data_IF_981372764596
#
_entry.id   IF_981372764596
#
_cell.length_a   1.000
_cell.length_b   1.000
_cell.length_c   1.000
_cell.angle_alpha   90.00
_cell.angle_beta   90.00
_cell.angle_gamma   90.00
#
_symmetry.space_group_name_H-M   'P 1'
#
loop_
_entity.id
_entity.type
_entity.pdbx_description
1 polymer ?
#
# COMPACT_ATOMS: atom_id res chain seq x y z
N UNK A 1 -13.03 -10.63 40.16
CA UNK A 1 -13.16 -11.72 39.19
C UNK A 1 -12.76 -10.81 37.69
N UNK A 2 -11.23 -11.66 37.71
CA UNK A 2 -11.07 -10.99 36.14
C UNK A 2 -11.47 -12.42 35.70
N UNK A 3 -12.59 -12.37 34.68
CA UNK A 3 -13.10 -13.35 33.90
C UNK A 3 -11.79 -13.57 32.32
N UNK A 4 -10.88 -14.25 32.78
CA UNK A 4 -9.67 -14.67 31.24
C UNK A 4 -11.04 -15.01 30.55
N UNK A 5 -11.09 -14.60 29.54
CA UNK A 5 -11.92 -15.01 28.12
C UNK A 5 -10.68 -15.82 27.54
N UNK A 6 -11.06 -17.42 27.92
CA UNK A 6 -10.24 -17.91 27.08
C UNK A 6 -10.70 -17.96 25.23
N UNK A 7 -9.54 -17.91 25.07
CA UNK A 7 -9.35 -17.62 23.05
C UNK A 7 -8.82 -18.52 22.81
N UNK A 8 -9.31 -19.63 21.91
CA UNK A 8 -8.87 -20.57 20.82
C UNK A 8 -8.48 -19.88 19.88
N UNK A 9 -6.60 -20.15 19.54
CA UNK A 9 -6.28 -19.29 18.39
C UNK A 9 -6.03 -20.66 17.66
N UNK A 10 -6.25 -20.32 16.46
CA UNK A 10 -5.72 -21.73 15.10
C UNK A 10 -4.63 -20.61 14.21
N UNK A 11 -3.41 -20.73 14.52
CA UNK A 11 -2.39 -20.17 13.13
C UNK A 11 -1.90 -21.71 11.95
N UNK A 12 -1.84 -20.84 10.92
CA UNK A 12 -0.87 -21.20 9.83
C UNK A 12 0.10 -20.34 9.51
N UNK A 13 1.14 -20.60 9.07
CA UNK A 13 1.95 -19.76 8.33
C UNK A 13 3.36 -20.78 7.65
N UNK A 14 3.94 -20.17 7.01
CA UNK A 14 5.06 -20.68 6.02
C UNK A 14 5.15 -22.08 5.44
N UNK A 15 5.61 -22.88 5.13
CA UNK A 15 5.40 -24.63 4.75
C UNK A 15 4.68 -25.19 4.87
N UNK A 16 3.00 -25.35 4.68
CA UNK A 16 2.35 -24.87 5.99
C UNK A 16 2.18 -25.63 7.22
N UNK A 17 2.78 -25.29 8.19
CA UNK A 17 2.66 -24.84 9.63
C UNK A 17 1.77 -24.77 10.02
N UNK A 18 1.24 -25.88 10.83
CA UNK A 18 -0.31 -24.95 12.25
C UNK A 18 0.01 -25.39 13.44
N UNK A 19 -1.18 -24.89 14.20
CA UNK A 19 -1.32 -24.66 15.63
C UNK A 19 -2.70 -24.77 15.64
N UNK A 20 -3.42 -25.95 16.13
CA UNK A 20 -5.00 -25.85 16.35
C UNK A 20 -5.35 -25.13 17.23
N UNK A 21 -6.81 -24.53 17.87
CA UNK A 21 -7.67 -23.64 18.85
C UNK A 21 -6.59 -24.65 20.16
N UNK A 22 -6.62 -25.53 20.47
CA UNK A 22 -5.75 -25.97 21.80
C UNK A 22 -4.07 -26.47 21.89
N UNK A 23 -3.54 -25.84 20.76
CA UNK A 23 -2.19 -25.35 20.59
C UNK A 23 -1.51 -26.72 20.08
N UNK A 24 -2.03 -27.35 19.52
CA UNK A 24 -1.05 -28.86 19.27
C UNK A 24 -0.64 -28.35 17.46
N UNK A 25 0.64 -28.41 17.75
CA UNK A 25 1.78 -28.32 16.43
C UNK A 25 1.55 -29.60 15.41
N UNK A 26 1.73 -29.12 14.06
CA UNK A 26 1.42 -30.15 13.02
C UNK A 26 2.20 -29.32 11.49
N UNK A 27 2.25 -30.16 11.14
CA UNK A 27 2.86 -29.63 9.31
C UNK A 27 2.22 -30.61 8.58
N UNK A 28 2.04 -29.81 7.21
CA UNK A 28 0.90 -30.84 6.61
C UNK A 28 1.12 -29.93 4.73
N UNK A 29 1.69 -30.69 4.15
CA UNK A 29 1.40 -30.45 2.83
C UNK A 29 0.44 -31.09 1.70
N UNK A 30 -0.39 -29.64 1.46
CA UNK A 30 -1.45 -30.00 0.35
C UNK A 30 -1.85 -28.89 -0.73
N UNK A 31 -2.22 -29.73 -1.99
CA UNK A 31 -2.19 -28.59 -2.88
C UNK A 31 -3.96 -28.78 -3.03
N UNK A 32 -4.91 -27.97 -2.19
CA UNK A 32 -6.22 -27.91 -2.13
C UNK A 32 -7.34 -27.19 -1.00
N UNK A 33 -7.82 -26.92 -1.20
CA UNK A 33 -9.10 -26.30 -0.64
C UNK A 33 -9.31 -27.01 0.66
N UNK A 34 -9.05 -27.00 1.45
CA UNK A 34 -9.33 -27.81 2.78
C UNK A 34 -10.46 -26.66 3.81
N UNK A 35 -11.36 -27.61 4.47
CA UNK A 35 -11.99 -27.18 5.64
C UNK A 35 -10.84 -26.62 6.77
N UNK A 36 -10.50 -25.15 6.87
CA UNK A 36 -9.98 -25.16 8.33
C UNK A 36 -10.95 -25.02 9.50
N UNK A 37 -12.06 -24.88 9.61
CA UNK A 37 -12.43 -24.56 10.58
C UNK A 37 -14.18 -25.09 10.33
N UNK A 38 -15.13 -25.45 10.54
CA UNK A 38 -16.42 -25.45 10.74
C UNK A 38 -17.10 -25.78 12.05
N UNK A 39 -18.59 -25.52 12.31
CA UNK A 39 -18.95 -25.59 13.33
C UNK A 39 -19.38 -27.18 13.49
N UNK A 40 -19.50 -28.55 14.59
CA UNK A 40 -19.90 -29.35 14.36
C UNK A 40 -21.35 -29.07 14.91
N UNK A 41 -21.68 -28.36 15.39
CA UNK A 41 -23.51 -28.17 15.66
C UNK A 41 -23.24 -26.34 14.89
N UNK A 42 -23.83 -25.73 13.63
CA UNK A 42 -24.25 -24.81 12.73
C UNK A 42 -25.23 -24.02 13.77
N UNK A 43 -24.35 -22.71 14.59
CA UNK A 43 -25.00 -21.82 15.32
C UNK A 43 -25.05 -20.58 15.15
N UNK A 44 -24.21 -20.25 14.85
CA UNK A 44 -23.42 -19.31 14.44
C UNK A 44 -23.62 -19.08 12.89
N UNK A 45 -23.29 -20.35 12.06
CA UNK A 45 -23.12 -20.43 10.74
C UNK A 45 -21.55 -20.00 10.31
N UNK A 46 -20.93 -20.02 10.73
CA UNK A 46 -19.16 -19.79 10.45
C UNK A 46 -18.43 -21.20 9.93
N UNK A 47 -18.15 -21.21 8.82
CA UNK A 47 -17.09 -21.93 8.27
C UNK A 47 -16.10 -20.56 7.30
N UNK A 48 -15.01 -21.74 7.74
CA UNK A 48 -13.76 -21.11 7.18
C UNK A 48 -12.81 -21.78 6.31
N UNK A 49 -12.49 -21.85 4.79
CA UNK A 49 -11.79 -22.44 4.09
C UNK A 49 -10.70 -22.11 4.17
N UNK A 50 -9.75 -22.64 4.04
CA UNK A 50 -7.71 -22.46 3.39
C UNK A 50 -7.83 -23.33 2.25
N UNK A 51 -7.63 -22.01 1.11
CA UNK A 51 -6.74 -22.87 -0.03
C UNK A 51 -5.29 -22.66 -0.17
N UNK A 52 -4.90 -23.76 0.19
CA UNK A 52 -3.40 -24.30 -0.48
C UNK A 52 -2.55 -24.27 -1.34
N UNK A 53 -1.80 -24.01 -2.06
CA UNK A 53 -0.91 -24.12 -3.13
C UNK A 53 0.52 -24.29 -2.81
N UNK A 54 1.00 -25.62 -4.23
CA UNK A 54 2.52 -25.65 -4.32
C UNK A 54 3.06 -23.84 -4.48
N UNK A 55 3.70 -23.40 -3.60
CA UNK A 55 4.65 -22.03 -3.88
C UNK A 55 5.48 -22.11 -5.13
N UNK A 56 5.97 -23.17 -5.08
CA UNK A 56 7.29 -22.96 -6.21
C UNK A 56 6.98 -24.64 -6.72
N UNK A 57 6.59 -24.16 -7.85
CA UNK A 57 6.78 -25.32 -9.27
C UNK A 57 7.81 -26.90 -9.22
N UNK A 58 9.55 -25.78 -8.65
CA UNK A 58 10.10 -26.91 -8.40
C UNK A 58 10.31 -27.62 -6.82
N UNK A 59 9.59 -27.38 -5.75
CA UNK A 59 9.61 -27.20 -4.54
C UNK A 59 8.60 -28.23 -3.87
N UNK A 60 8.20 -29.25 -3.53
CA UNK A 60 6.55 -29.44 -3.03
C UNK A 60 6.07 -28.99 -1.97
N UNK A 61 6.55 -27.84 -1.77
CA UNK A 61 6.06 -26.78 -0.35
C UNK A 61 4.94 -26.08 -0.97
N UNK A 62 3.96 -26.37 0.08
CA UNK A 62 2.66 -25.49 0.18
C UNK A 62 2.14 -24.20 0.75
N UNK A 63 1.84 -23.52 0.52
CA UNK A 63 1.37 -22.16 0.87
C UNK A 63 0.21 -21.85 1.16
N UNK A 64 -0.51 -20.99 2.16
CA UNK A 64 -1.61 -20.42 2.37
C UNK A 64 -1.71 -19.79 1.39
N UNK A 65 -2.59 -19.66 0.00
CA UNK A 65 -2.97 -18.72 -0.91
C UNK A 65 -4.29 -17.87 -0.51
N UNK A 66 -5.21 -18.49 0.28
CA UNK A 66 -6.50 -17.53 0.49
C UNK A 66 -6.93 -18.37 1.95
N UNK A 67 -8.18 -17.24 2.53
CA UNK A 67 -9.13 -18.00 3.50
C UNK A 67 -10.26 -17.42 2.55
N UNK A 68 -11.29 -18.20 2.78
CA UNK A 68 -12.56 -17.94 2.23
C UNK A 68 -13.55 -18.09 3.61
N UNK A 69 -14.64 -17.51 4.22
CA UNK A 69 -15.13 -17.28 5.22
C UNK A 69 -16.67 -16.91 4.91
N UNK A 70 -17.01 -17.89 5.54
CA UNK A 70 -18.78 -18.10 5.08
C UNK A 70 -18.95 -17.99 6.52
N UNK A 71 -19.83 -16.55 6.43
CA UNK A 71 -20.64 -16.69 7.52
C UNK A 71 -22.23 -16.06 7.42
N UNK A 72 -22.98 -16.68 8.06
CA UNK A 72 -24.80 -16.78 7.06
C UNK A 72 -24.83 -16.58 5.71
N UNK A 73 -25.31 -15.68 5.29
CA UNK A 73 -25.11 -15.50 3.79
C UNK A 73 -24.15 -14.60 3.08
N UNK A 74 -23.77 -14.04 3.99
CA UNK A 74 -21.78 -13.29 3.31
C UNK A 74 -20.83 -14.95 3.07
N UNK A 75 -20.28 -14.33 1.78
CA UNK A 75 -18.82 -14.98 1.82
C UNK A 75 -17.66 -14.11 1.24
N UNK A 76 -16.69 -14.34 2.22
CA UNK A 76 -15.45 -13.32 2.14
C UNK A 76 -14.47 -14.25 1.66
N UNK A 77 -13.74 -13.78 0.52
CA UNK A 77 -12.14 -14.16 0.67
C UNK A 77 -10.85 -13.65 0.30
N UNK A 78 -10.30 -13.35 1.68
CA UNK A 78 -9.00 -12.45 1.37
C UNK A 78 -8.37 -13.11 1.28
N UNK A 79 -6.93 -12.94 -0.38
CA UNK A 79 -6.31 -14.01 -1.03
C UNK A 79 -4.99 -12.70 -0.67
N UNK A 80 -4.24 -13.77 -1.31
CA UNK A 80 -2.83 -13.14 -1.41
C UNK A 80 -2.32 -13.70 -3.36
N UNK A 81 -2.16 -12.70 -3.84
CA UNK A 81 -1.99 -13.36 -6.18
C UNK A 81 -0.92 -12.81 -5.66
N UNK A 82 0.48 -12.88 -4.78
CA UNK A 82 1.61 -12.90 -4.86
C UNK A 82 2.52 -13.85 -3.97
N UNK A 83 2.31 -15.21 -4.06
CA UNK A 83 3.41 -15.87 -2.81
C UNK A 83 4.79 -16.00 -2.78
N UNK A 84 4.90 -16.01 -3.90
CA UNK A 84 6.89 -14.71 -3.91
C UNK A 84 7.16 -14.47 -4.84
N UNK A 85 7.45 -13.07 -3.35
CA UNK A 85 7.64 -11.56 -3.83
C UNK A 85 6.92 -10.80 -2.52
N UNK A 86 6.57 -9.59 -3.18
CA UNK A 86 6.09 -8.54 -2.65
C UNK A 86 4.28 -8.99 -2.15
N UNK A 87 3.97 -8.67 -1.47
CA UNK A 87 2.17 -9.56 -1.05
C UNK A 87 1.37 -8.63 -1.80
N UNK A 88 0.06 -9.25 -2.74
CA UNK A 88 -0.78 -8.55 -3.01
C UNK A 88 -2.27 -9.24 -2.49
N UNK A 89 -2.30 -8.34 -1.80
CA UNK A 89 -3.77 -9.05 -0.43
C UNK A 89 -4.73 -7.92 -1.24
N UNK A 90 -6.12 -8.78 -1.24
CA UNK A 90 -7.17 -8.33 -1.81
C UNK A 90 -7.94 -9.18 -1.09
N UNK A 91 -8.91 -8.15 -0.50
CA UNK A 91 -10.80 -9.08 -0.36
C UNK A 91 -11.48 -9.22 -1.07
N UNK A 92 -12.38 -9.61 -1.19
CA UNK A 92 -13.53 -10.38 -2.32
C UNK A 92 -14.19 -10.87 -1.43
N UNK A 93 -15.58 -10.15 -2.59
CA UNK A 93 -17.43 -10.55 -1.98
C UNK A 93 -17.58 -11.35 -2.83
N UNK A 94 -18.06 -12.54 -3.00
CA UNK A 94 -18.19 -13.53 -3.69
C UNK A 94 -17.46 -13.25 -5.30
N UNK A 95 -16.44 -13.00 -5.46
CA UNK A 95 -15.51 -13.27 -6.54
C UNK A 95 -15.03 -11.82 -6.97
N UNK A 96 -16.22 -10.51 -6.64
CA UNK A 96 -15.91 -9.19 -6.77
C UNK A 96 -14.67 -8.48 -5.86
N UNK A 97 -13.93 -7.66 -6.09
CA UNK A 97 -13.35 -6.95 -5.48
C UNK A 97 -13.64 -5.90 -4.46
N UNK A 98 -13.46 -6.26 -2.98
CA UNK A 98 -14.29 -5.41 -1.99
C UNK A 98 -13.33 -4.13 -1.82
N UNK A 99 -13.80 -3.00 -1.85
CA UNK A 99 -13.55 -1.68 -1.27
C UNK A 99 -13.33 -1.69 0.24
N UNK A 100 -11.97 -1.63 0.35
CA UNK A 100 -11.59 -1.55 1.98
C UNK A 100 -11.32 -0.09 2.62
N UNK A 101 -11.91 0.49 4.18
CA UNK A 101 -12.33 -0.69 4.65
C UNK A 101 -14.24 -1.00 4.44
N UNK A 102 -14.15 -2.32 4.79
CA UNK A 102 -15.60 -2.47 4.35
C UNK A 102 -16.25 -2.85 5.65
N UNK A 103 -17.73 -2.15 6.32
CA UNK A 103 -18.31 -2.62 7.28
C UNK A 103 -19.89 -2.87 7.05
N UNK A 104 -20.40 -3.74 6.93
CA UNK A 104 -21.66 -4.34 6.78
C UNK A 104 -22.06 -5.31 7.61
N UNK A 105 -23.49 -5.43 7.94
CA UNK A 105 -24.36 -6.54 8.73
C UNK A 105 -23.75 -7.28 8.89
N UNK A 106 -23.20 -6.61 10.01
CA UNK A 106 -22.00 -7.32 11.43
C UNK A 106 -21.03 -8.13 11.51
N UNK A 107 -20.24 -7.76 9.81
CA UNK A 107 -18.84 -7.76 9.52
C UNK A 107 -18.22 -6.52 9.16
N UNK A 108 -17.11 -6.46 9.64
CA UNK A 108 -15.66 -5.70 9.01
C UNK A 108 -14.44 -6.42 8.68
N UNK A 109 -14.29 -5.86 7.19
CA UNK A 109 -13.04 -6.06 6.93
C UNK A 109 -11.87 -4.48 6.45
N UNK A 110 -11.12 -5.26 6.98
CA UNK A 110 -9.58 -4.03 6.78
C UNK A 110 -9.13 -4.39 6.41
N UNK A 111 -7.67 -3.78 5.81
CA UNK A 111 -6.54 -3.72 5.86
C UNK A 111 -5.93 -2.81 6.56
N UNK A 112 -4.76 -3.16 7.68
CA UNK A 112 -4.08 -2.75 8.58
C UNK A 112 -2.84 -3.68 8.75
N UNK A 113 -1.85 -2.42 8.65
CA UNK A 113 -0.22 -2.91 8.67
C UNK A 113 -0.10 -4.25 7.77
N UNK A 114 0.78 -5.06 7.90
CA UNK A 114 0.87 -6.20 6.71
C UNK A 114 0.26 -7.15 6.34
N UNK A 115 -1.24 -7.25 7.37
CA UNK A 115 -2.41 -8.40 7.06
C UNK A 115 -4.10 -7.11 6.53
N UNK A 116 -4.72 -8.25 6.09
CA UNK A 116 -6.32 -8.23 6.03
C UNK A 116 -7.01 -8.80 7.28
N UNK A 117 -7.77 -8.18 7.72
CA UNK A 117 -8.51 -8.02 9.16
C UNK A 117 -9.91 -8.53 8.58
N UNK A 118 -10.73 -9.76 8.96
CA UNK A 118 -11.61 -9.94 9.18
C UNK A 118 -12.06 -9.84 10.64
N UNK A 119 -13.29 -9.29 11.01
CA UNK A 119 -14.38 -9.20 12.18
C UNK A 119 -15.29 -9.40 12.12
N UNK A 120 -16.05 -10.30 13.18
CA UNK A 120 -17.23 -10.44 13.89
C UNK A 120 -17.38 -9.92 14.76
N UNK A 121 -17.59 -8.45 15.13
CA UNK A 121 -17.77 -7.75 16.77
C UNK A 121 -18.00 -8.52 17.36
N UNK A 122 -19.68 -8.71 17.05
CA UNK A 122 -20.64 -9.54 18.12
C UNK A 122 -20.12 -10.51 18.09
N UNK A 123 -19.17 -11.38 17.86
CA UNK A 123 -18.98 -12.40 18.46
C UNK A 123 -17.38 -12.57 19.03
N UNK A 124 -16.70 -11.28 18.91
CA UNK A 124 -14.96 -11.61 19.05
C UNK A 124 -14.49 -12.12 18.33
N UNK A 125 -14.70 -12.36 16.65
CA UNK A 125 -14.28 -12.86 16.20
C UNK A 125 -13.17 -12.11 15.26
N UNK A 126 -11.89 -12.49 15.00
CA UNK A 126 -11.40 -11.74 14.40
C UNK A 126 -9.93 -13.03 14.00
N UNK A 127 -10.52 -12.82 12.34
CA UNK A 127 -9.35 -13.55 11.30
C UNK A 127 -8.80 -12.55 10.49
N UNK A 128 -6.76 -12.92 11.13
CA UNK A 128 -6.05 -12.20 10.18
C UNK A 128 -5.62 -13.07 8.97
N UNK A 129 -5.44 -12.54 7.84
CA UNK A 129 -4.28 -12.82 7.02
C UNK A 129 -3.46 -11.82 6.16
N UNK A 130 -2.05 -12.23 6.42
CA UNK A 130 -1.08 -12.03 5.30
C UNK A 130 -0.42 -12.68 4.23
N UNK A 131 0.81 -11.75 4.29
CA UNK A 131 1.87 -12.28 3.23
C UNK A 131 2.48 -14.07 4.26
N UNK A 132 2.60 -13.91 5.55
CA UNK A 132 3.89 -14.72 6.31
C UNK A 132 2.11 -15.96 6.42
N UNK A 133 0.85 -15.73 6.45
CA UNK A 133 0.07 -16.89 7.12
C UNK A 133 -1.05 -15.74 7.54
N UNK A 134 -1.99 -16.87 8.57
CA UNK A 134 -3.34 -16.23 9.21
C UNK A 134 -3.37 -16.42 10.76
N UNK A 135 -4.08 -16.22 10.97
CA UNK A 135 -4.35 -16.44 12.42
C UNK A 135 -6.11 -16.18 12.73
N UNK A 136 -6.87 -16.95 13.11
CA UNK A 136 -8.31 -17.40 13.38
C UNK A 136 -8.37 -17.32 14.86
N UNK A 137 -8.69 -16.38 15.22
CA UNK A 137 -9.63 -16.09 17.12
C UNK A 137 -10.49 -16.43 17.02
N UNK A 138 -11.31 -17.23 17.84
CA UNK A 138 -12.53 -17.72 18.41
C UNK A 138 -12.45 -17.74 19.87
N UNK A 139 -13.61 -16.62 20.41
CA UNK A 139 -13.66 -16.78 21.89
C UNK A 139 -14.72 -18.32 22.46
N UNK A 140 -13.78 -19.07 23.31
CA UNK A 140 -14.26 -20.39 23.71
C UNK A 140 -15.38 -19.91 23.88
N UNK A 141 -16.23 -18.84 24.56
CA UNK A 141 -17.76 -18.94 24.79
C UNK A 141 -18.89 -19.16 24.07
N UNK A 142 -18.36 -19.19 23.24
CA UNK A 142 -19.16 -19.14 21.76
C UNK A 142 -19.03 -20.44 21.14
N UNK A 143 -17.69 -20.92 20.70
CA UNK A 143 -17.33 -21.70 20.09
C UNK A 143 -16.80 -22.68 20.76
N UNK A 144 -16.39 -22.91 21.86
CA UNK A 144 -15.82 -24.28 23.03
C UNK A 144 -16.76 -25.37 22.58
N UNK A 145 -16.34 -26.93 22.62
CA UNK A 145 -16.52 -27.61 22.53
C UNK A 145 -17.54 -27.83 20.92
N UNK A 146 -17.28 -27.03 19.64
CA UNK A 146 -18.52 -26.92 18.65
C UNK A 146 -17.42 -26.49 17.32
N UNK A 147 -16.05 -26.93 17.17
CA UNK A 147 -15.15 -26.74 15.98
C UNK A 147 -14.53 -28.11 15.62
N UNK A 148 -14.68 -28.31 14.11
CA UNK A 148 -13.73 -29.44 13.75
C UNK A 148 -12.69 -28.50 12.38
N UNK A 149 -12.24 -29.69 11.55
CA UNK A 149 -11.21 -29.00 10.37
C UNK A 149 -9.66 -29.08 11.06
N UNK A 150 -9.18 -28.49 10.02
CA UNK A 150 -7.77 -28.61 10.25
C UNK A 150 -7.71 -27.89 11.62
N UNK A 151 -8.42 -26.76 12.04
CA UNK A 151 -7.81 -26.34 13.23
C UNK A 151 -8.08 -27.26 14.72
N UNK A 152 -8.37 -28.53 14.69
CA UNK A 152 -8.89 -29.41 15.40
C UNK A 152 -10.28 -29.01 16.28
N UNK A 153 -10.64 -29.07 17.42
CA UNK A 153 -11.74 -28.85 18.69
C UNK A 153 -10.94 -28.08 18.92
N UNK A 154 -11.98 -27.20 20.07
CA UNK A 154 -11.68 -25.64 20.88
C UNK A 154 -12.32 -26.39 22.06
N UNK A 155 -11.56 -27.42 22.62
CA UNK A 155 -11.73 -28.02 24.49
C UNK A 155 -11.20 -27.73 25.17
N UNK A 156 -10.13 -27.37 24.86
CA UNK A 156 -8.50 -26.87 25.82
C UNK A 156 -8.03 -28.04 26.23
N UNK A 157 -8.07 -29.33 24.92
CA UNK A 157 -7.62 -30.26 25.17
C UNK A 157 -6.40 -30.77 24.03
N UNK A 158 -5.59 -30.86 23.70
CA UNK A 158 -4.89 -31.57 22.40
C UNK A 158 -5.30 -32.76 22.23
N UNK A 159 -5.75 -34.17 22.67
CA UNK A 159 -5.74 -35.03 22.34
C UNK A 159 -6.70 -35.65 21.38
N UNK A 160 -7.97 -34.30 21.41
CA UNK A 160 -9.03 -34.69 20.46
C UNK A 160 -9.24 -34.04 19.51
N UNK A 161 -8.20 -33.20 18.78
CA UNK A 161 -7.64 -32.48 18.14
C UNK A 161 -7.75 -32.63 16.97
N UNK A 162 -7.24 -34.18 16.75
CA UNK A 162 -6.79 -34.91 15.11
C UNK A 162 -8.08 -36.00 14.86
N UNK A 163 -9.61 -34.66 14.30
CA UNK A 163 -10.84 -35.73 14.24
C UNK A 163 -10.96 -35.70 13.32
N UNK A 164 -11.57 -36.68 12.87
CA UNK A 164 -12.04 -36.69 11.50
C UNK A 164 -12.94 -36.55 10.93
N UNK A 165 -13.78 -36.45 9.74
CA UNK A 165 -15.18 -35.95 9.81
C UNK A 165 -16.13 -37.01 9.93
N UNK A 166 -15.73 -38.77 10.31
CA UNK A 166 -16.12 -39.43 10.78
C UNK A 166 -16.50 -39.73 12.38
N UNK A 167 -15.81 -38.76 13.08
CA UNK A 167 -15.40 -38.42 14.58
C UNK A 167 -14.35 -39.14 15.18
N UNK A 168 -13.66 -40.22 14.25
CA UNK A 168 -12.67 -40.66 14.63
C UNK A 168 -11.60 -39.98 14.83
N UNK A 169 -10.69 -40.42 16.21
CA UNK A 169 -9.79 -39.56 16.35
C UNK A 169 -8.45 -40.69 16.04
N UNK A 170 -7.21 -40.06 15.06
CA UNK A 170 -5.96 -40.29 14.67
C UNK A 170 -4.80 -39.97 15.35
N UNK A 171 -3.91 -40.15 15.59
CA UNK A 171 -2.74 -39.71 16.17
C UNK A 171 -1.85 -39.19 15.58
N UNK A 172 -1.92 -38.24 14.74
CA UNK A 172 -1.60 -37.64 13.95
C UNK A 172 -2.47 -36.65 13.00
N UNK A 173 -2.19 -35.09 13.55
CA UNK A 173 -3.01 -34.46 12.62
C UNK A 173 -2.39 -34.28 11.26
N UNK A 174 -1.58 -34.32 10.67
CA UNK A 174 -1.44 -34.24 9.67
C UNK A 174 -2.22 -35.26 8.63
N UNK A 175 -2.33 -36.48 9.13
CA UNK A 175 -3.30 -37.38 8.73
C UNK A 175 -4.47 -37.30 8.39
N UNK A 176 -4.90 -36.94 9.81
CA UNK A 176 -5.89 -35.85 9.99
C UNK A 176 -6.64 -35.37 8.53
N UNK A 177 -5.59 -34.04 8.61
CA UNK A 177 -5.66 -32.69 7.39
C UNK A 177 -5.99 -33.56 5.99
N UNK A 178 -5.96 -34.66 5.88
CA UNK A 178 -6.47 -35.25 4.27
C UNK A 178 -7.74 -35.21 4.08
N UNK A 179 -8.22 -35.83 5.22
CA UNK A 179 -9.90 -36.25 5.25
C UNK A 179 -10.70 -35.34 5.65
N UNK A 180 -9.68 -34.04 5.40
CA UNK A 180 -10.81 -32.81 5.72
C UNK A 180 -10.96 -31.65 4.05
N UNK A 181 -11.07 -32.27 2.55
CA UNK A 181 -11.15 -31.24 1.61
C UNK A 181 -12.67 -30.53 1.55
N UNK A 182 -12.23 -29.51 0.98
CA UNK A 182 -13.47 -28.87 0.93
C UNK A 182 -14.78 -29.96 -0.13
N UNK A 183 -14.97 -30.51 0.29
CA UNK A 183 -16.00 -31.09 -0.45
C UNK A 183 -17.24 -30.43 -1.03
N UNK A 184 -17.62 -29.52 -0.33
CA UNK A 184 -18.84 -28.69 -1.23
C UNK A 184 -18.23 -27.56 -2.30
N UNK A 185 -16.72 -27.54 -2.58
CA UNK A 185 -16.22 -26.83 -3.56
C UNK A 185 -15.46 -27.80 -4.76
N UNK A 186 -15.51 -27.39 -6.11
CA UNK A 186 -15.37 -28.18 -7.02
C UNK A 186 -13.96 -27.99 -7.53
N UNK A 187 -12.96 -29.03 -7.16
CA UNK A 187 -11.46 -29.43 -6.98
C UNK A 187 -11.58 -30.66 -7.89
N UNK A 188 -11.40 -30.89 -8.88
CA UNK A 188 -11.24 -32.52 -9.30
C UNK A 188 -9.74 -33.09 -9.23
N UNK A 189 -8.80 -32.15 -8.98
CA UNK A 189 -7.69 -32.73 -8.91
C UNK A 189 -7.28 -32.79 -7.53
N UNK A 190 -8.05 -32.61 -6.49
CA UNK A 190 -7.73 -32.72 -5.01
C UNK A 190 -7.71 -34.23 -5.01
N UNK A 191 -6.90 -34.79 -4.32
CA UNK A 191 -6.69 -36.41 -4.08
C UNK A 191 -7.48 -36.50 -3.09
N UNK A 192 -8.15 -37.99 -3.13
CA UNK A 192 -9.12 -38.63 -2.28
C UNK A 192 -8.26 -38.92 -1.60
N UNK A 193 -8.77 -38.78 0.09
CA UNK A 193 -7.95 -39.43 1.11
C UNK A 193 -8.04 -41.60 0.96
N UNK A 194 -6.94 -42.04 1.31
CA UNK A 194 -6.58 -43.62 1.71
C UNK A 194 -8.49 -43.81 2.42
N UNK A 195 -9.00 -44.77 2.43
CA UNK A 195 -10.13 -45.29 3.43
C UNK A 195 -9.55 -45.66 4.38
N UNK A 196 -8.54 -46.03 4.71
CA UNK A 196 -7.72 -46.56 6.21
C UNK A 196 -6.68 -45.17 6.56
N UNK A 197 -6.81 -44.59 7.65
CA UNK A 197 -5.47 -43.92 7.85
C UNK A 197 -4.12 -44.75 8.35
N UNK A 198 -3.15 -44.28 7.69
CA UNK A 198 -1.98 -44.78 8.13
C UNK A 198 -1.11 -44.01 8.77
N UNK A 199 -1.05 -44.03 10.20
CA UNK A 199 -0.69 -43.74 11.64
C UNK A 199 0.64 -44.13 11.42
N UNK A 200 2.00 -43.45 10.41
CA UNK A 200 3.21 -43.51 10.32
C UNK A 200 3.88 -42.24 11.70
N UNK A 201 4.38 -43.13 12.55
CA UNK A 201 5.00 -42.15 13.64
C UNK A 201 6.17 -41.27 12.40
N UNK A 202 6.21 -39.76 12.70
CA UNK A 202 7.23 -39.05 12.41
C UNK A 202 8.41 -39.50 13.23
N UNK A 203 9.12 -39.53 12.71
CA UNK A 203 10.88 -40.02 13.48
C UNK A 203 10.82 -38.20 13.93
N UNK A 204 11.36 -38.49 15.18
CA UNK A 204 11.52 -37.13 15.99
C UNK A 204 12.93 -36.38 15.00
N UNK A 205 12.36 -35.15 14.29
CA UNK A 205 13.14 -34.44 13.76
C UNK A 205 14.05 -34.13 15.09
N UNK A 206 15.22 -33.85 15.27
CA UNK A 206 16.50 -32.97 15.77
C UNK A 206 16.53 -31.77 15.43
N UNK A 207 15.77 -30.81 15.67
CA UNK A 207 15.94 -29.42 15.07
C UNK A 207 17.39 -28.56 14.87
N UNK A 208 18.38 -28.51 13.88
CA UNK A 208 19.54 -28.35 13.92
C UNK A 208 19.48 -27.37 12.28
N UNK A 209 19.19 -26.10 12.35
CA UNK A 209 19.10 -25.16 11.25
C UNK A 209 20.28 -25.38 9.79
N UNK A 210 19.47 -25.67 8.64
CA UNK A 210 20.22 -26.48 7.70
C UNK A 210 21.34 -24.86 7.10
N UNK A 211 21.09 -23.82 7.83
CA UNK A 211 21.58 -22.39 7.86
C UNK A 211 23.23 -22.31 8.42
N UNK A 212 23.96 -21.95 8.00
CA UNK A 212 25.06 -21.57 9.53
C UNK A 212 24.70 -20.30 9.95
N UNK A 213 23.87 -19.04 9.40
CA UNK A 213 23.33 -18.56 10.10
C UNK A 213 22.44 -18.00 10.11
N UNK A 214 21.60 -19.10 10.71
CA UNK A 214 19.65 -18.93 10.90
C UNK A 214 19.49 -17.83 11.37
N UNK A 215 18.12 -17.40 11.04
CA UNK A 215 17.53 -15.92 12.05
C UNK A 215 16.51 -17.11 13.11
N UNK A 216 16.59 -18.52 12.70
CA UNK A 216 15.68 -19.01 13.64
C UNK A 216 16.30 -18.68 15.41
N UNK A 217 17.44 -19.09 15.68
CA UNK A 217 17.75 -19.01 16.62
C UNK A 217 17.15 -17.52 17.66
N UNK A 218 17.27 -16.68 16.98
CA UNK A 218 16.47 -15.45 17.44
C UNK A 218 15.38 -15.95 18.50
N UNK A 219 14.48 -16.77 17.64
CA UNK A 219 12.87 -17.09 18.34
C UNK A 219 13.58 -17.68 20.20
N UNK A 220 14.09 -18.27 20.18
CA UNK A 220 14.95 -18.74 21.90
C UNK A 220 15.90 -17.43 22.31
N UNK A 221 16.15 -16.33 21.98
CA UNK A 221 17.34 -15.61 22.29
C UNK A 221 16.70 -14.66 23.25
N UNK A 222 17.23 -13.88 24.24
CA UNK A 222 16.66 -12.64 25.11
C UNK A 222 15.59 -11.75 24.79
N UNK A 223 15.89 -11.38 22.80
CA UNK A 223 14.99 -10.33 22.50
C UNK A 223 13.76 -10.78 22.38
N UNK A 224 13.29 -12.07 22.85
CA UNK A 224 11.58 -12.55 23.19
C UNK A 224 11.35 -13.19 24.24
N UNK A 225 12.59 -12.96 25.22
CA UNK A 225 12.43 -13.67 26.67
C UNK A 225 11.15 -13.16 27.37
N UNK A 226 10.65 -11.69 27.31
CA UNK A 226 9.20 -11.64 27.95
C UNK A 226 7.95 -12.38 27.29
N UNK A 227 8.56 -12.48 25.73
CA UNK A 227 6.94 -13.45 25.54
C UNK A 227 7.57 -15.32 26.09
N UNK A 228 8.28 -15.74 26.03
CA UNK A 228 8.40 -17.30 26.16
C UNK A 228 7.83 -17.68 27.97
N UNK A 229 7.48 -17.03 28.63
CA UNK A 229 6.39 -17.43 29.73
C UNK A 229 5.05 -17.34 29.40
N UNK A 230 4.58 -16.82 28.29
CA UNK A 230 2.96 -17.13 27.99
C UNK A 230 3.27 -17.75 26.75
N UNK A 231 4.21 -17.63 25.52
CA UNK A 231 3.76 -18.37 24.48
C UNK A 231 5.43 -18.57 24.07
N UNK A 232 5.15 -20.75 24.26
CA UNK A 232 6.44 -21.24 24.35
C UNK A 232 6.90 -20.78 22.62
N UNK A 233 8.25 -20.45 22.37
CA UNK A 233 8.91 -20.33 20.89
C UNK A 233 9.06 -21.53 20.65
N UNK A 234 8.90 -23.15 20.97
CA UNK A 234 9.13 -24.17 20.27
C UNK A 234 8.73 -24.52 19.23
N UNK A 235 7.27 -24.40 18.93
CA UNK A 235 6.52 -24.82 17.63
C UNK A 235 7.06 -24.12 16.64
N UNK A 236 6.88 -22.66 16.50
CA UNK A 236 7.57 -21.79 15.53
C UNK A 236 8.85 -22.07 15.26
N UNK A 237 9.82 -22.24 16.64
CA UNK A 237 11.51 -22.79 16.17
C UNK A 237 11.49 -24.09 15.41
N UNK A 238 10.82 -25.00 15.51
CA UNK A 238 10.45 -26.05 14.69
C UNK A 238 10.23 -25.83 13.18
N UNK A 239 8.91 -24.93 12.66
CA UNK A 239 8.32 -24.52 11.54
C UNK A 239 9.72 -23.82 11.00
N UNK A 240 10.47 -23.22 12.02
CA UNK A 240 11.66 -22.12 10.93
C UNK A 240 12.88 -22.88 10.82
N UNK A 241 12.73 -23.68 11.45
CA UNK A 241 14.35 -24.70 11.10
C UNK A 241 13.83 -25.23 9.99
N UNK A 242 12.18 -26.04 10.01
CA UNK A 242 12.04 -27.15 8.69
C UNK A 242 12.08 -25.87 7.56
N UNK A 243 11.53 -25.10 7.31
CA UNK A 243 11.46 -23.96 5.99
C UNK A 243 12.85 -23.28 5.49
N UNK A 244 14.16 -23.53 6.46
CA UNK A 244 15.23 -23.10 6.35
C UNK A 244 15.94 -24.29 5.46
N UNK A 245 14.99 -25.14 5.81
CA UNK A 245 16.20 -26.68 5.19
C UNK A 245 15.33 -26.91 3.83
N UNK A 246 13.94 -26.56 3.51
CA UNK A 246 13.14 -27.10 2.61
C UNK A 246 13.27 -26.12 1.67
N UNK A 247 13.47 -24.62 1.95
CA UNK A 247 12.80 -23.69 0.94
C UNK A 247 14.22 -22.39 0.74
N UNK A 248 14.98 -22.46 -0.23
CA UNK A 248 16.33 -21.67 -0.77
C UNK A 248 15.79 -20.18 -0.44
N UNK A 249 15.12 -19.46 -0.25
CA UNK A 249 14.62 -18.23 0.16
C UNK A 249 14.87 -17.64 2.09
N UNK A 250 15.99 -17.20 2.29
CA UNK A 250 16.06 -16.72 3.31
C UNK A 250 15.47 -16.03 4.53
N UNK A 251 13.67 -15.15 2.74
CA UNK A 251 12.89 -14.60 3.94
C UNK A 251 11.87 -15.38 4.68
N UNK A 252 12.03 -16.77 4.01
CA UNK A 252 11.10 -17.83 4.81
C UNK A 252 11.19 -17.88 6.42
N UNK A 253 12.63 -17.45 6.79
CA UNK A 253 12.97 -17.81 8.14
C UNK A 253 11.80 -16.34 8.62
N UNK A 254 11.45 -15.38 8.34
CA UNK A 254 10.81 -14.11 8.33
C UNK A 254 9.61 -14.81 9.06
N UNK A 255 8.81 -15.43 8.27
CA UNK A 255 7.71 -16.29 8.44
C UNK A 255 7.40 -16.05 9.87
N UNK A 256 8.04 -17.35 10.30
CA UNK A 256 8.15 -18.15 11.63
C UNK A 256 8.41 -17.04 12.48
N UNK A 257 9.47 -16.11 12.67
CA UNK A 257 9.86 -15.09 13.09
C UNK A 257 8.55 -14.21 13.80
N UNK A 258 7.86 -13.17 12.32
CA UNK A 258 6.35 -12.82 12.20
C UNK A 258 5.15 -13.72 13.00
N UNK A 259 5.18 -14.90 13.15
CA UNK A 259 3.90 -15.44 13.72
C UNK A 259 3.96 -15.82 14.84
N UNK A 260 5.43 -15.83 15.05
CA UNK A 260 5.92 -16.19 16.58
C UNK A 260 5.96 -14.42 17.58
N UNK A 261 6.18 -13.28 16.60
CA UNK A 261 6.12 -12.12 17.45
C UNK A 261 4.42 -11.33 17.35
N UNK A 262 3.62 -12.02 16.25
CA UNK A 262 2.12 -11.89 16.34
C UNK A 262 1.43 -12.33 17.22
N UNK A 263 1.99 -13.82 18.34
CA UNK A 263 1.44 -14.42 18.94
C UNK A 263 1.82 -13.76 20.45
N UNK A 264 3.02 -13.26 20.45
CA UNK A 264 3.13 -12.34 21.54
C UNK A 264 2.56 -11.48 21.73
N UNK A 265 2.25 -10.51 20.60
CA UNK A 265 1.50 -8.81 20.69
C UNK A 265 -0.34 -10.01 21.13
N UNK A 266 -0.31 -10.74 20.82
CA UNK A 266 -1.57 -10.94 21.30
C UNK A 266 -1.93 -11.38 22.68
N UNK A 267 -0.58 -11.75 23.19
CA UNK A 267 -0.70 -12.24 24.69
C UNK A 267 -0.42 -10.93 25.28
N UNK A 268 -0.23 -9.71 24.82
CA UNK A 268 0.29 -8.01 25.27
C UNK A 268 2.00 -7.76 25.22
N UNK A 269 2.60 -8.81 24.72
CA UNK A 269 4.09 -8.77 24.26
C UNK A 269 4.64 -7.89 23.43
N UNK A 270 4.99 -6.74 23.07
CA UNK A 270 5.13 -5.99 21.70
C UNK A 270 6.38 -5.67 22.04
N UNK A 271 7.16 -6.98 20.69
CA UNK A 271 8.83 -6.67 20.48
C UNK A 271 9.36 -6.46 19.57
N UNK A 272 10.34 -5.62 19.24
CA UNK A 272 10.89 -4.62 17.85
C UNK A 272 12.13 -5.95 17.44
N UNK A 273 11.57 -7.14 17.40
CA UNK A 273 12.42 -7.94 16.53
C UNK A 273 13.22 -7.90 15.51
N UNK A 274 12.24 -7.01 14.23
CA UNK A 274 13.10 -6.60 13.30
C UNK A 274 14.39 -6.07 13.53
N UNK A 275 14.70 -5.59 14.33
CA UNK A 275 15.87 -4.27 14.77
C UNK A 275 17.14 -5.62 14.99
N UNK A 276 16.56 -6.52 14.88
CA UNK A 276 17.74 -7.65 15.35
C UNK A 276 17.91 -8.53 14.04
N UNK A 277 17.43 -8.58 13.20
CA UNK A 277 17.74 -8.85 11.92
C UNK A 277 17.64 -8.41 10.89
N UNK A 278 18.45 -8.78 9.27
CA UNK A 278 18.51 -7.89 8.22
C UNK A 278 17.88 -8.19 7.43
N UNK A 279 17.91 -9.91 7.30
CA UNK A 279 17.29 -10.40 6.31
C UNK A 279 15.40 -9.99 6.47
N UNK A 280 14.97 -9.60 7.59
CA UNK A 280 13.88 -9.44 7.74
C UNK A 280 13.02 -7.89 7.65
N UNK A 281 14.18 -6.81 7.80
CA UNK A 281 13.87 -5.77 7.79
C UNK A 281 12.78 -4.95 7.36
N UNK A 282 12.04 -4.56 7.95
CA UNK A 282 10.83 -3.47 7.51
C UNK A 282 10.75 -2.35 6.77
N UNK A 283 11.19 -1.72 5.58
CA UNK A 283 11.17 -0.59 5.21
C UNK A 283 9.94 0.79 5.28
N UNK A 284 9.27 1.12 6.10
CA UNK A 284 8.09 1.86 6.28
C UNK A 284 8.30 3.13 5.27
N UNK A 285 7.10 3.65 4.70
CA UNK A 285 7.04 4.51 3.73
C UNK A 285 8.17 6.19 4.25
N UNK A 286 8.27 7.17 4.35
CA UNK A 286 9.10 8.21 5.03
C UNK A 286 7.80 9.14 6.00
N UNK A 287 6.68 8.75 5.23
CA UNK A 287 5.60 9.69 6.48
C UNK A 287 5.34 8.54 7.42
N UNK A 288 5.75 6.96 7.95
CA UNK A 288 5.37 6.09 8.78
C UNK A 288 6.34 5.67 9.51
N UNK A 289 5.97 4.94 10.58
CA UNK A 289 6.70 4.52 11.43
C UNK A 289 6.30 2.45 11.97
N UNK A 290 7.23 2.35 11.83
CA UNK A 290 7.01 0.67 12.12
C UNK A 290 6.40 0.49 13.42
N UNK A 291 5.76 -0.44 13.70
CA UNK A 291 5.38 -0.66 15.13
C UNK A 291 5.07 -2.06 15.21
N UNK A 292 5.52 -2.69 16.07
CA UNK A 292 5.13 -4.35 16.66
C UNK A 292 3.99 -4.30 16.36
N UNK A 293 3.12 -3.56 17.50
CA UNK A 293 1.94 -3.67 17.78
C UNK A 293 1.05 -2.71 17.28
N UNK A 294 1.18 -1.98 16.60
CA UNK A 294 -0.18 -1.01 15.48
C UNK A 294 -1.28 -1.37 16.02
N UNK A 295 -2.22 -0.06 16.18
CA UNK A 295 -3.60 -0.72 15.94
C UNK A 295 -3.85 -0.82 14.59
N UNK A 296 -4.71 -2.27 14.70
CA UNK A 296 -5.49 -2.89 13.61
C UNK A 296 -6.00 -1.26 13.21
N UNK A 297 -7.49 -0.59 13.17
CA UNK A 297 -7.98 0.49 13.28
C UNK A 297 -7.16 1.53 13.56
N UNK A 298 -6.43 2.91 12.45
CA UNK A 298 -5.78 3.58 12.86
C UNK A 298 -6.91 4.57 12.78
N UNK A 299 -6.71 5.76 14.06
CA UNK A 299 -7.29 7.00 14.06
C UNK A 299 -7.14 7.88 13.13
N UNK A 300 -8.77 8.13 12.09
CA UNK A 300 -8.38 9.11 11.19
C UNK A 300 -9.44 10.65 11.54
N UNK A 301 -9.35 11.63 10.27
CA UNK A 301 -10.19 12.74 11.00
C UNK A 301 -11.87 12.95 10.38
N UNK A 302 -12.11 11.81 9.87
CA UNK A 302 -13.77 11.39 9.55
C UNK A 302 -14.11 10.31 10.59
N UNK A 303 -13.57 9.93 12.03
CA UNK A 303 -13.79 9.10 12.86
C UNK A 303 -15.23 9.71 13.67
N UNK A 304 -16.06 8.73 13.61
CA UNK A 304 -17.62 9.04 14.49
C UNK A 304 -17.02 9.02 15.62
N UNK A 305 -16.94 9.71 16.91
CA UNK A 305 -16.87 9.38 18.24
C UNK A 305 -17.90 8.43 18.61
N UNK A 306 -18.82 7.93 18.01
CA UNK A 306 -19.55 7.16 19.03
C UNK A 306 -19.27 5.15 17.81
N UNK A 307 -18.42 5.59 17.20
CA UNK A 307 -18.11 4.08 16.45
C UNK A 307 -17.41 3.38 17.17
N UNK A 308 -17.60 2.42 16.84
CA UNK A 308 -16.91 1.22 18.07
C UNK A 308 -15.23 1.27 17.37
N UNK A 309 -14.23 1.50 17.68
CA UNK A 309 -12.57 0.82 17.37
C UNK A 309 -12.73 -0.41 17.44
N UNK A 310 -11.97 -1.08 16.75
CA UNK A 310 -11.25 -2.75 17.18
C UNK A 310 -9.82 -2.32 18.02
N UNK A 311 -9.86 -2.86 19.41
CA UNK A 311 -8.81 -3.40 20.09
C UNK A 311 -7.67 -4.24 19.90
N UNK A 312 -7.78 -4.53 18.76
CA UNK A 312 -6.76 -5.81 18.19
C UNK A 312 -5.21 -5.13 17.52
N UNK A 313 -4.21 -5.23 17.49
CA UNK A 313 -3.57 -4.93 17.41
C UNK A 313 -2.57 -5.49 15.95
N UNK A 314 -1.90 -5.09 15.72
CA UNK A 314 -1.00 -5.75 14.08
C UNK A 314 0.17 -5.37 13.69
N UNK A 315 1.47 -5.74 13.42
CA UNK A 315 2.82 -5.03 12.73
C UNK A 315 2.12 -4.45 11.96
N UNK A 316 3.26 -3.99 11.29
CA UNK A 316 3.02 -2.65 10.20
C UNK A 316 3.82 -1.66 10.62
N UNK A 317 3.03 -0.79 9.15
CA UNK A 317 3.48 0.80 9.42
C UNK A 317 2.94 2.06 9.65
N UNK A 318 2.57 2.71 10.78
CA UNK A 318 1.64 3.68 11.48
C UNK A 318 2.21 4.72 11.21
N UNK A 319 1.17 5.73 11.43
CA UNK A 319 1.15 7.31 11.77
C UNK A 319 1.82 7.29 12.92
N UNK A 320 2.98 8.27 13.10
CA UNK A 320 3.69 8.68 14.09
C UNK A 320 3.16 9.27 15.03
N UNK A 321 3.24 8.74 16.34
CA UNK A 321 2.71 9.39 17.50
C UNK A 321 2.24 10.74 17.80
N UNK A 322 0.86 11.05 17.95
CA UNK A 322 0.67 12.56 17.92
C UNK A 322 -0.57 12.60 16.17
N UNK A 323 0.22 11.96 15.21
CA UNK A 323 -0.51 12.00 14.26
C UNK A 323 -1.64 11.02 14.08
N UNK A 324 -2.20 11.20 13.07
CA UNK A 324 -3.84 9.84 12.28
C UNK A 324 -4.03 10.03 11.09
N UNK A 325 -4.49 9.20 10.17
CA UNK A 325 -4.63 9.51 9.35
C UNK A 325 -5.49 10.27 8.87
N UNK A 326 -5.41 11.40 7.75
CA UNK A 326 -6.57 12.27 6.98
C UNK A 326 -8.03 11.71 6.89
N UNK A 327 -7.54 10.62 6.20
CA UNK A 327 -8.84 9.38 6.12
C UNK A 327 -8.08 7.84 5.60
N UNK A 328 -8.84 6.95 5.71
CA UNK A 328 -8.80 5.52 5.41
C UNK A 328 -8.07 5.45 3.77
N UNK A 329 -8.80 6.02 2.99
CA UNK A 329 -8.60 6.25 1.32
C UNK A 329 -7.06 7.08 1.02
N UNK A 330 -6.69 7.62 1.51
CA UNK A 330 -5.66 8.07 1.27
C UNK A 330 -4.29 7.73 1.81
N UNK A 331 -4.40 6.90 3.16
CA UNK A 331 -3.37 6.37 3.42
C UNK A 331 -2.47 7.75 4.51
N UNK A 332 -2.69 9.34 4.04
CA UNK A 332 -1.74 9.97 4.64
C UNK A 332 -1.83 10.53 5.75
N UNK A 333 -0.75 10.72 6.37
CA UNK A 333 -0.06 10.80 8.06
C UNK A 333 -0.54 12.32 8.05
N UNK A 334 -1.43 12.92 9.14
CA UNK A 334 -1.12 14.45 9.20
C UNK A 334 -1.22 14.70 10.83
N UNK A 335 -0.86 15.56 11.09
CA UNK A 335 -0.56 16.37 12.44
C UNK A 335 -2.34 17.03 13.26
N UNK A 336 -2.60 17.97 11.85
CA UNK A 336 -3.71 18.41 11.82
C UNK A 336 -4.77 17.87 10.96
N UNK A 337 -6.15 17.75 11.05
CA UNK A 337 -7.19 17.66 10.10
C UNK A 337 -7.23 18.88 9.29
N UNK A 338 -7.59 19.19 7.83
CA UNK A 338 -8.11 19.83 6.95
C UNK A 338 -8.53 19.17 5.59
N UNK A 339 -7.88 19.57 4.70
CA UNK A 339 -8.52 19.24 3.43
C UNK A 339 -6.90 18.52 2.50
N UNK A 340 -7.53 17.65 1.27
CA UNK A 340 -6.59 17.41 0.73
C UNK A 340 -6.82 18.96 -0.60
N UNK A 341 -5.87 19.20 -1.19
CA UNK A 341 -5.42 19.95 -2.50
C UNK A 341 -5.70 18.85 -3.32
N UNK A 342 -5.71 18.95 -5.01
CA UNK A 342 -6.06 18.67 -5.98
C UNK A 342 -4.54 17.69 -6.02
N UNK A 343 -3.73 17.85 -5.82
CA UNK A 343 -2.17 16.81 -5.17
C UNK A 343 -2.31 16.24 -4.82
N UNK A 344 -3.12 15.96 -3.98
CA UNK A 344 -2.96 14.74 -2.39
C UNK A 344 -2.19 15.99 -1.61
N UNK A 345 -2.12 16.75 -1.28
CA UNK A 345 -1.11 17.70 -0.22
C UNK A 345 -2.17 18.23 0.97
N UNK A 346 -2.10 17.65 2.26
CA UNK A 346 -2.60 17.98 3.03
C UNK A 346 -2.47 19.40 3.37
N UNK A 347 -3.64 20.38 3.65
CA UNK A 347 -4.26 21.58 4.28
C UNK A 347 -4.68 22.02 5.12
N UNK A 348 -4.20 22.91 6.36
CA UNK A 348 -4.90 23.33 7.10
C UNK A 348 -6.46 23.50 7.01
N UNK A 349 -7.28 23.72 7.94
CA UNK A 349 -8.38 24.44 7.86
C UNK A 349 -8.40 26.05 7.85
N UNK A 350 -8.95 26.53 6.59
CA UNK A 350 -8.96 28.23 6.31
C UNK A 350 -7.56 28.19 5.72
N UNK A 351 -6.73 27.44 5.45
CA UNK A 351 -5.05 27.65 4.64
C UNK A 351 -5.72 28.25 3.15
N UNK A 352 -5.32 28.88 2.50
CA UNK A 352 -5.16 30.00 1.62
C UNK A 352 -4.12 29.42 0.45
N UNK A 353 -3.89 29.19 -0.28
CA UNK A 353 -3.06 28.46 -1.39
C UNK A 353 -3.51 28.71 -2.82
N UNK A 354 -2.71 28.60 -3.98
CA UNK A 354 -2.48 28.81 -5.27
C UNK A 354 -2.39 27.73 -6.10
N UNK A 355 -3.72 27.30 -6.53
CA UNK A 355 -3.27 26.40 -7.68
C UNK A 355 -3.53 26.33 -9.18
N UNK A 356 -3.03 25.87 -9.97
CA UNK A 356 -3.30 26.56 -11.58
C UNK A 356 -4.15 27.46 -12.18
N UNK A 357 -3.26 28.90 -11.02
CA UNK A 357 -4.22 30.04 -11.74
C UNK A 357 -5.28 30.44 -10.77
N UNK A 358 -5.93 29.59 -9.83
CA UNK A 358 -6.99 29.97 -8.99
C UNK A 358 -6.47 29.93 -7.44
N UNK A 359 -7.55 30.57 -7.20
CA UNK A 359 -6.68 30.91 -5.32
C UNK A 359 -7.88 30.46 -4.80
N UNK A 360 -7.66 29.43 -3.67
CA UNK A 360 -7.99 28.12 -3.48
C UNK A 360 -7.83 28.25 -1.80
N UNK A 361 -9.20 27.44 -0.98
CA UNK A 361 -8.89 27.73 0.53
C UNK A 361 -9.69 26.25 1.07
N UNK A 362 -8.84 26.01 1.91
CA UNK A 362 -9.56 24.58 2.27
C UNK A 362 -10.55 24.80 3.59
N UNK A 363 -11.84 24.36 3.41
CA UNK A 363 -13.19 25.20 3.69
C UNK A 363 -13.51 24.36 5.02
N UNK A 364 -13.59 24.66 6.36
CA UNK A 364 -13.54 23.93 7.32
C UNK A 364 -15.27 23.47 7.48
N UNK A 365 -16.63 24.20 7.12
CA UNK A 365 -17.60 23.46 6.83
C UNK A 365 -18.00 22.55 6.09
N UNK A 366 -17.13 22.50 4.73
CA UNK A 366 -17.89 21.82 3.66
C UNK A 366 -16.44 20.31 3.79
N UNK A 367 -14.92 21.02 4.50
CA UNK A 367 -13.57 19.78 4.68
C UNK A 367 -13.32 19.59 3.15
N UNK A 368 -13.96 20.65 2.44
CA UNK A 368 -13.16 20.37 1.10
C UNK A 368 -12.69 21.57 0.34
N UNK A 369 -11.59 21.43 -0.69
CA UNK A 369 -10.87 22.74 -0.97
C UNK A 369 -11.83 23.17 -2.13
N UNK A 370 -12.15 24.76 -1.69
CA UNK A 370 -13.00 25.46 -2.92
C UNK A 370 -11.75 26.67 -3.70
N UNK A 371 -11.93 25.98 -4.71
CA UNK A 371 -11.15 27.25 -5.59
C UNK A 371 -11.70 28.12 -6.37
N UNK A 372 -11.52 29.09 -6.86
CA UNK A 372 -11.50 30.12 -8.06
C UNK A 372 -10.86 30.97 -8.64
N UNK A 373 -10.80 31.22 -9.61
CA UNK A 373 -10.15 32.08 -10.94
C UNK A 373 -9.66 33.27 -10.02
N UNK A 374 -8.26 33.25 -10.48
CA UNK A 374 -7.72 34.04 -9.37
C UNK A 374 -7.51 35.39 -9.76
N UNK A 375 -8.02 36.38 -9.10
CA UNK A 375 -8.61 38.24 -9.60
C UNK A 375 -7.03 38.38 -9.69
N UNK A 376 -6.51 38.66 -11.18
CA UNK A 376 -5.55 39.57 -11.30
C UNK A 376 -6.05 41.38 -11.17
N UNK A 377 -5.47 42.29 -10.74
CA UNK A 377 -5.24 43.51 -10.80
C UNK A 377 -5.34 44.04 -12.13
N UNK A 378 -6.24 44.81 -12.62
CA UNK A 378 -6.30 45.26 -13.94
C UNK A 378 -4.98 45.90 -14.41
N UNK A 379 -4.55 45.29 -15.73
CA UNK A 379 -2.89 45.52 -15.95
C UNK A 379 -3.00 47.08 -16.22
N UNK A 380 -1.65 47.91 -16.08
CA UNK A 380 -1.79 49.02 -16.61
C UNK A 380 -1.85 49.60 -18.29
N UNK A 381 -2.22 50.26 -18.49
CA UNK A 381 -2.39 51.10 -20.42
C UNK A 381 -1.09 50.84 -20.54
N UNK A 382 -0.82 50.13 -21.75
CA UNK A 382 0.61 50.26 -22.35
C UNK A 382 0.18 51.17 -23.46
N UNK A 383 1.17 52.57 -23.12
CA UNK A 383 1.11 53.70 -24.06
C UNK A 383 1.59 53.49 -25.20
N UNK A 384 1.52 52.85 -26.23
CA UNK A 384 2.48 52.35 -27.52
C UNK A 384 2.37 53.62 -28.79
N UNK A 385 2.86 54.46 -28.72
CA UNK A 385 2.90 56.15 -29.89
C UNK A 385 4.26 55.36 -30.34
N UNK A 386 4.61 54.92 -30.35
CA UNK A 386 6.21 55.10 -31.29
C UNK A 386 5.46 54.14 -32.68
N UNK A 387 5.87 54.59 -33.70
CA UNK A 387 5.76 53.81 -35.07
C UNK A 387 5.82 52.23 -35.19
N UNK A 388 5.51 51.45 -35.45
CA UNK A 388 5.68 50.18 -35.45
C UNK A 388 5.40 49.08 -34.02
N UNK A 389 4.97 49.65 -33.42
CA UNK A 389 4.84 49.09 -31.79
C UNK A 389 3.51 49.04 -31.28
N UNK A 390 3.38 47.57 -31.21
CA UNK A 390 1.62 47.25 -30.82
C UNK A 390 1.46 46.95 -29.64
N UNK A 391 0.30 47.55 -28.93
CA UNK A 391 -0.14 46.59 -27.84
C UNK A 391 -0.04 45.49 -27.90
N UNK A 392 0.13 44.75 -27.20
CA UNK A 392 0.29 42.92 -27.40
C UNK A 392 -0.27 42.56 -25.58
N UNK A 393 -0.55 41.13 -25.49
CA UNK A 393 -1.29 40.73 -24.23
C UNK A 393 -0.11 39.42 -24.22
N UNK A 394 0.79 39.77 -22.82
CA UNK A 394 1.81 39.25 -22.57
C UNK A 394 1.66 38.60 -21.28
N UNK A 395 2.29 37.23 -20.80
CA UNK A 395 2.36 36.72 -18.95
C UNK A 395 3.05 37.88 -18.52
N UNK A 396 2.74 37.91 -17.41
CA UNK A 396 3.33 38.91 -16.68
C UNK A 396 4.72 38.28 -16.11
N UNK A 397 5.39 38.67 -15.95
CA UNK A 397 7.32 37.90 -15.34
C UNK A 397 6.65 37.75 -13.73
N UNK A 398 6.20 38.88 -13.53
CA UNK A 398 6.09 38.32 -11.75
C UNK A 398 4.70 37.88 -11.47
N UNK A 399 3.97 37.36 -12.02
CA UNK A 399 2.71 36.53 -12.02
C UNK A 399 2.73 35.64 -12.83
N UNK A 400 2.72 34.49 -12.90
CA UNK A 400 2.56 33.76 -14.49
C UNK A 400 1.42 33.65 -14.96
N UNK A 401 0.21 33.71 -13.45
CA UNK A 401 -1.01 33.82 -14.16
C UNK A 401 -1.92 35.11 -14.71
N UNK A 402 -1.57 36.35 -14.42
CA UNK A 402 -1.62 37.82 -14.91
C UNK A 402 -1.16 38.21 -16.22
N UNK A 403 -1.79 39.01 -16.83
CA UNK A 403 -1.25 39.13 -18.23
C UNK A 403 -1.20 40.87 -17.88
N UNK A 404 0.26 40.75 -18.78
CA UNK A 404 0.42 43.05 -18.64
C UNK A 404 0.47 43.51 -19.87
N UNK A 405 -0.12 44.54 -20.61
CA UNK A 405 -0.16 45.05 -21.93
C UNK A 405 1.02 45.65 -22.10
N UNK A 406 1.87 44.96 -23.11
CA UNK A 406 3.87 45.79 -23.39
C UNK A 406 3.59 45.70 -25.04
N UNK A 407 4.67 47.07 -25.15
CA UNK A 407 4.43 47.28 -26.97
C UNK A 407 5.46 46.36 -27.69
N UNK A 408 5.28 45.68 -28.36
CA UNK A 408 6.02 44.94 -28.80
C UNK A 408 5.88 45.24 -30.52
N UNK A 409 7.25 45.18 -30.89
CA UNK A 409 7.57 45.86 -32.16
C UNK A 409 7.09 45.15 -33.38
N UNK A 410 6.37 45.32 -34.25
CA UNK A 410 5.61 44.69 -35.71
C UNK A 410 5.47 45.82 -36.60
N UNK A 411 6.91 44.85 -37.06
CA UNK A 411 7.87 45.64 -38.56
C UNK A 411 6.50 46.06 -39.85
N UNK A 412 5.65 44.99 -40.07
CA UNK A 412 4.91 45.27 -40.45
C UNK A 412 3.68 46.53 -40.71
N UNK A 413 3.94 47.45 -39.05
CA UNK A 413 2.67 48.40 -39.28
C UNK A 413 3.98 49.70 -39.04
N UNK A 414 4.94 49.23 -39.82
CA UNK A 414 5.86 50.68 -39.81
C UNK A 414 5.69 51.63 -41.39
N UNK A 415 5.38 53.07 -41.43
CA UNK A 415 5.04 53.58 -42.68
C UNK A 415 5.97 53.24 -43.62
N UNK A 416 5.48 53.04 -45.05
CA UNK A 416 6.44 52.73 -46.09
C UNK A 416 6.91 54.29 -46.39
N UNK A 417 7.91 54.40 -46.14
CA UNK A 417 8.64 55.86 -46.95
C UNK A 417 9.96 55.10 -47.93
N UNK A 418 9.62 55.79 -48.93
CA UNK A 418 10.33 56.16 -50.01
C UNK A 418 11.33 57.12 -50.18
N UNK A 419 12.43 56.92 -49.54
CA UNK A 419 13.44 58.02 -49.84
C UNK A 419 14.37 58.16 -50.97
N UNK A 420 13.95 59.05 -51.85
CA UNK A 420 15.13 59.80 -52.83
C UNK A 420 15.95 59.95 -52.28
N UNK A 421 17.70 59.16 -52.89
CA UNK A 421 18.52 59.87 -52.53
C UNK A 421 19.16 61.09 -53.33
N UNK A 422 19.88 62.28 -52.94
CA UNK A 422 20.90 62.82 -54.57
C UNK A 422 21.83 61.77 -54.92
N UNK A 423 21.70 62.54 -56.33
CA UNK A 423 22.94 61.80 -56.62
C UNK A 423 24.00 62.06 -56.02
N UNK A 424 24.64 60.47 -56.42
CA UNK A 424 26.17 60.36 -55.50
C UNK A 424 25.62 59.87 -54.41
N UNK A 425 24.72 59.37 -53.72
CA UNK A 425 24.27 59.13 -52.92
C UNK A 425 23.52 57.51 -52.73
N UNK A 426 23.43 56.90 -52.02
CA UNK A 426 22.89 55.23 -52.30
C UNK A 426 21.75 55.21 -50.75
N UNK A 427 20.49 54.53 -50.89
CA UNK A 427 19.89 54.76 -49.93
C UNK A 427 20.27 53.49 -48.80
N UNK A 428 20.57 54.12 -47.54
CA UNK A 428 20.80 52.92 -46.72
C UNK A 428 19.30 52.86 -45.60
N UNK A 429 19.11 51.67 -45.38
CA UNK A 429 18.22 51.12 -44.21
C UNK A 429 18.84 50.42 -43.06
N UNK A 430 18.32 51.38 -42.05
CA UNK A 430 19.16 50.28 -40.54
C UNK A 430 17.54 50.64 -39.88
N UNK A 431 17.47 49.87 -38.39
CA UNK A 431 17.06 50.19 -37.36
C UNK A 431 17.72 50.47 -36.28
N UNK A 432 17.56 51.53 -36.08
CA UNK A 432 17.85 52.58 -34.96
C UNK A 432 17.78 51.86 -32.82
N UNK A 433 18.60 51.70 -32.38
CA UNK A 433 18.67 50.96 -31.29
C UNK A 433 17.32 51.66 -30.59
N UNK A 434 16.35 51.17 -30.08
CA UNK A 434 15.18 51.24 -29.38
C UNK A 434 13.94 51.93 -30.69
N UNK A 435 14.15 52.00 -31.67
CA UNK A 435 13.09 52.11 -32.62
C UNK A 435 12.85 50.51 -33.39
N UNK A 436 11.40 50.30 -33.65
CA UNK A 436 10.97 49.58 -34.54
C UNK A 436 10.95 49.58 -36.10
N UNK A 437 10.76 51.11 -36.39
CA UNK A 437 10.60 50.85 -37.02
C UNK A 437 12.13 51.36 -38.67
N UNK A 438 12.21 50.62 -39.51
CA UNK A 438 13.67 50.95 -40.26
C UNK A 438 13.51 52.90 -40.57
N UNK A 439 14.88 53.34 -40.44
CA UNK A 439 14.92 54.48 -41.10
C UNK A 439 15.87 54.48 -42.31
N UNK A 440 15.75 55.31 -43.25
CA UNK A 440 15.81 55.35 -44.62
C UNK A 440 17.56 56.44 -44.49
N UNK A 441 18.00 56.06 -44.35
CA UNK A 441 19.37 57.33 -44.59
C UNK A 441 20.19 57.00 -46.15
N UNK A 442 21.17 58.49 -46.80
CA UNK A 442 21.66 58.54 -47.76
C UNK A 442 23.27 58.45 -47.23
N UNK A 443 23.65 57.68 -48.00
CA UNK A 443 25.01 56.86 -47.81
C UNK A 443 25.79 57.62 -49.04
N UNK A 444 26.71 58.15 -48.87
CA UNK A 444 27.88 58.89 -50.13
C UNK A 444 28.55 57.24 -50.61
N UNK A 445 28.24 57.33 -52.24
CA UNK A 445 28.56 56.13 -53.06
C UNK A 445 30.20 56.93 -52.78
N UNK A 446 30.60 55.92 -53.27
CA UNK A 446 32.45 56.10 -53.88
C UNK A 446 32.43 56.57 -55.15
N UNK A 447 31.45 57.23 -55.74
CA UNK A 447 31.47 57.75 -57.57
C UNK A 447 31.71 59.27 -57.04
N UNK A 448 32.78 59.62 -58.49
CA UNK A 448 32.47 61.56 -58.39
C UNK A 448 31.30 61.47 -59.33
N UNK A 449 30.71 62.95 -59.22
CA UNK A 449 29.67 63.35 -59.47
C UNK A 449 29.74 64.68 -60.21
N UNK A 450 29.62 65.20 -61.59
CA UNK A 450 29.75 65.77 -62.49
C UNK A 450 28.44 66.15 -62.95
N UNK A 451 28.03 67.18 -63.14
CA UNK A 451 26.48 68.06 -63.94
C UNK A 451 25.68 66.82 -63.00
N UNK A 452 25.07 66.58 -62.19
CA UNK A 452 24.58 65.60 -61.69
C UNK A 452 24.50 63.84 -62.57
N UNK A 453 25.56 63.69 -63.28
CA UNK A 453 25.80 62.54 -63.50
C UNK A 453 27.09 61.75 -62.88
N UNK A 454 26.79 60.26 -62.12
CA UNK A 454 27.55 59.49 -61.55
C UNK A 454 28.05 58.84 -62.33
N UNK A 455 29.95 59.24 -62.03
CA UNK A 455 31.03 58.51 -63.00
C UNK A 455 31.47 57.43 -61.70
N UNK A 456 31.98 55.94 -61.76
CA UNK A 456 32.81 55.34 -61.13
C UNK A 456 33.81 55.62 -61.27
N UNK A 457 34.65 55.69 -59.58
CA UNK A 457 36.10 56.54 -59.70
C UNK A 457 36.97 55.14 -60.11
N UNK A 458 37.63 54.99 -61.07
CA UNK A 458 38.35 54.00 -61.32
C UNK A 458 39.93 54.14 -60.65
N UNK A 459 40.70 53.05 -59.92
CA UNK A 459 41.27 53.15 -58.98
C UNK A 459 42.76 54.57 -59.45
N UNK A 460 42.90 55.35 -59.00
CA UNK A 460 44.19 56.47 -58.65
C UNK A 460 43.80 58.02 -59.56
N UNK A 461 42.59 58.41 -59.40
CA UNK A 461 42.88 59.83 -59.50
C UNK A 461 41.83 60.53 -58.51
N UNK A 462 42.16 61.03 -57.66
CA UNK A 462 41.18 62.34 -57.01
C UNK A 462 39.89 62.84 -57.99
N UNK A 463 38.74 63.12 -57.92
CA UNK A 463 37.95 63.77 -58.18
C UNK A 463 38.61 65.58 -57.99
N UNK A 464 38.92 65.90 -59.29
CA UNK A 464 39.15 67.65 -59.63
C UNK A 464 38.30 67.63 -60.19
#
# INVERSE_FOLDING_TARGET
MLSFFFLGVCEGWGDPHYITFDGLYYSYQGNCTYILMEEVTAKYHLKIYVDNVFCDPTEDVSCPRSLTIAYGFQVITLINHNLIGAPKLEALQNGERLKLPYSQQSIKVMSSGINLIYEIPRLNVVITFGMTGFAVNLPYKYFGNNTQGHCGTCTNNQADDCRLPTGELVGNCAVMADYWPANDIYQPNCPTPPVVPTNVPEPPLEPTPCTPDSSCDLLKSSVFAECHPLVSPENFYKGCVFDSCHLSNPIVECTSLQAYAAACAQAGICIHWRNHTKVCASDCPPDKVYKPCGPAEQATCEDNPNEQITTFVTEGCFCPDGMKLFNKESGICVEKCGCLDPEGIPREFNERFEYKCQDCICDEPTKTVICKPKTCPAPPTANCTAPGFIVVNQTSSVDPCCFVYVCKCQINTCPVNSMNCPVGYKPVVSVPEGKCCPEHTCEPKRVCVHKDVEYQAQFQSSCK
#
